data_IF_390933353470
#
_entry.id   IF_390933353470
#
_cell.length_a   1.000
_cell.length_b   1.000
_cell.length_c   1.000
_cell.angle_alpha   90.00
_cell.angle_beta   90.00
_cell.angle_gamma   90.00
#
_symmetry.space_group_name_H-M   'P 1'
#
loop_
_entity.id
_entity.type
_entity.pdbx_description
1 polymer ?
2 non-polymer ?
#
# COMPACT_ATOMS: atom_id res chain seq x y z
N UNK A 1 -0.56 1.90 -15.96
CA UNK A 1 -1.28 1.55 -17.21
C UNK A 1 -2.14 2.73 -17.66
N UNK A 2 -3.30 2.88 -17.05
CA UNK A 2 -4.20 3.98 -17.37
C UNK A 2 -4.46 4.83 -16.12
N UNK A 3 -3.39 5.13 -15.41
CA UNK A 3 -3.49 5.89 -14.17
C UNK A 3 -2.87 7.27 -14.34
N UNK A 4 -2.88 8.05 -13.27
CA UNK A 4 -2.28 9.38 -13.29
C UNK A 4 -0.78 9.29 -13.08
N UNK A 5 -0.06 10.29 -13.57
CA UNK A 5 1.40 10.30 -13.43
C UNK A 5 1.84 10.59 -12.02
N UNK A 6 0.87 10.69 -11.11
CA UNK A 6 1.13 10.82 -9.69
C UNK A 6 1.92 9.60 -9.20
N UNK A 7 1.64 8.46 -9.83
CA UNK A 7 2.36 7.23 -9.55
C UNK A 7 3.03 6.72 -10.83
N UNK A 8 4.15 6.05 -10.67
CA UNK A 8 4.82 5.42 -11.79
C UNK A 8 4.52 3.93 -11.79
N UNK A 9 3.67 3.52 -12.73
CA UNK A 9 3.21 2.12 -12.85
C UNK A 9 4.38 1.15 -12.83
N UNK A 10 5.47 1.55 -13.49
CA UNK A 10 6.67 0.73 -13.56
C UNK A 10 7.29 0.54 -12.19
N UNK A 11 7.32 1.60 -11.39
CA UNK A 11 7.90 1.53 -10.04
C UNK A 11 7.01 0.73 -9.11
N UNK A 12 5.71 0.90 -9.27
CA UNK A 12 4.74 0.09 -8.55
C UNK A 12 4.98 -1.38 -8.86
N UNK A 13 4.99 -1.70 -10.14
CA UNK A 13 5.19 -3.07 -10.61
C UNK A 13 6.55 -3.61 -10.15
N UNK A 14 7.57 -2.77 -10.19
CA UNK A 14 8.93 -3.17 -9.82
C UNK A 14 8.99 -3.72 -8.40
N UNK A 15 8.64 -2.89 -7.42
CA UNK A 15 8.72 -3.29 -6.02
C UNK A 15 7.75 -4.43 -5.72
N UNK A 16 6.61 -4.44 -6.41
CA UNK A 16 5.61 -5.50 -6.22
C UNK A 16 6.11 -6.83 -6.76
N UNK A 17 6.92 -6.78 -7.80
CA UNK A 17 7.52 -7.98 -8.36
C UNK A 17 8.58 -8.51 -7.40
N UNK A 18 9.18 -7.60 -6.64
CA UNK A 18 10.21 -7.96 -5.69
C UNK A 18 9.61 -8.46 -4.39
N UNK A 19 8.56 -7.79 -3.92
CA UNK A 19 7.90 -8.17 -2.67
C UNK A 19 6.93 -9.33 -2.90
N UNK A 20 7.38 -10.31 -3.66
CA UNK A 20 6.58 -11.48 -3.96
C UNK A 20 7.22 -12.72 -3.33
N UNK A 21 8.46 -12.57 -2.90
CA UNK A 21 9.19 -13.65 -2.25
C UNK A 21 9.22 -13.46 -0.74
N UNK A 22 8.91 -14.51 0.00
CA UNK A 22 8.90 -14.45 1.45
C UNK A 22 10.30 -14.19 1.99
N UNK A 23 10.45 -13.08 2.70
CA UNK A 23 11.75 -12.67 3.18
C UNK A 23 12.23 -11.44 2.43
N UNK A 24 11.61 -11.20 1.30
CA UNK A 24 11.93 -10.06 0.47
C UNK A 24 10.79 -9.04 0.52
N UNK A 25 10.39 -8.70 1.74
CA UNK A 25 9.24 -7.83 1.95
C UNK A 25 9.66 -6.39 2.29
N UNK A 26 10.42 -5.77 1.41
CA UNK A 26 10.81 -4.39 1.62
C UNK A 26 9.74 -3.47 1.03
N UNK A 27 8.66 -3.33 1.77
CA UNK A 27 7.52 -2.57 1.29
C UNK A 27 7.68 -1.10 1.57
N UNK A 28 8.52 -0.80 2.52
CA UNK A 28 8.83 0.56 2.81
C UNK A 28 9.59 1.15 1.62
N UNK A 29 10.39 0.29 0.99
CA UNK A 29 11.08 0.64 -0.24
C UNK A 29 10.07 0.89 -1.34
N UNK A 30 8.94 0.18 -1.29
CA UNK A 30 7.85 0.40 -2.22
C UNK A 30 7.39 1.85 -2.17
N UNK A 31 7.11 2.36 -0.97
CA UNK A 31 6.61 3.72 -0.82
C UNK A 31 7.59 4.74 -1.38
N UNK A 32 8.86 4.60 -1.03
CA UNK A 32 9.87 5.53 -1.46
C UNK A 32 10.21 5.36 -2.94
N UNK A 33 9.93 4.18 -3.49
CA UNK A 33 10.22 3.90 -4.89
C UNK A 33 9.13 4.46 -5.80
N UNK A 34 7.88 4.18 -5.45
CA UNK A 34 6.76 4.59 -6.25
C UNK A 34 6.47 6.08 -6.10
N UNK A 35 7.16 6.71 -5.15
CA UNK A 35 7.00 8.14 -4.94
C UNK A 35 5.87 8.46 -3.99
N UNK A 36 5.47 7.48 -3.19
CA UNK A 36 4.33 7.65 -2.30
C UNK A 36 4.72 8.47 -1.07
N UNK A 37 6.02 8.50 -0.78
CA UNK A 37 6.54 9.28 0.34
C UNK A 37 6.61 10.76 -0.02
N UNK A 38 6.31 11.06 -1.28
CA UNK A 38 6.27 12.42 -1.76
C UNK A 38 4.85 12.78 -2.20
N UNK A 39 3.89 12.39 -1.38
CA UNK A 39 2.49 12.66 -1.67
C UNK A 39 1.94 13.74 -0.73
N UNK A 40 0.97 14.50 -1.22
CA UNK A 40 0.32 15.51 -0.41
C UNK A 40 -0.92 14.92 0.25
N UNK A 41 -1.45 15.57 1.31
CA UNK A 41 -2.66 15.09 2.01
C UNK A 41 -3.76 14.59 1.07
N UNK A 42 -4.09 15.41 0.07
CA UNK A 42 -5.14 15.06 -0.89
C UNK A 42 -4.82 13.76 -1.63
N UNK A 43 -3.56 13.60 -2.04
CA UNK A 43 -3.12 12.41 -2.74
C UNK A 43 -3.23 11.22 -1.80
N UNK A 44 -2.71 11.39 -0.61
CA UNK A 44 -2.74 10.34 0.40
C UNK A 44 -4.18 9.95 0.77
N UNK A 45 -5.12 10.86 0.58
CA UNK A 45 -6.53 10.59 0.87
C UNK A 45 -7.18 9.72 -0.21
N UNK A 46 -6.76 9.88 -1.45
CA UNK A 46 -7.24 8.98 -2.50
C UNK A 46 -6.56 7.63 -2.33
N UNK A 47 -5.32 7.67 -1.83
CA UNK A 47 -4.60 6.45 -1.50
C UNK A 47 -5.27 5.75 -0.31
N UNK A 48 -5.86 6.56 0.58
CA UNK A 48 -6.73 6.05 1.64
C UNK A 48 -7.80 5.15 1.06
N UNK A 49 -8.46 5.64 0.03
CA UNK A 49 -9.50 4.88 -0.62
C UNK A 49 -8.93 3.65 -1.33
N UNK A 50 -7.61 3.63 -1.51
CA UNK A 50 -6.95 2.45 -2.06
C UNK A 50 -6.83 1.32 -1.03
N UNK A 51 -6.32 1.60 0.18
CA UNK A 51 -6.26 0.56 1.23
C UNK A 51 -7.68 0.21 1.66
N UNK A 52 -8.60 1.14 1.41
CA UNK A 52 -10.01 0.87 1.59
C UNK A 52 -10.60 0.42 0.26
N UNK A 53 -10.13 -0.72 -0.25
CA UNK A 53 -10.50 -1.17 -1.59
C UNK A 53 -11.99 -1.51 -1.65
N UNK A 54 -12.57 -1.76 -0.48
CA UNK A 54 -14.00 -2.03 -0.35
C UNK A 54 -14.80 -0.75 -0.25
N UNK A 55 -14.13 0.34 0.10
CA UNK A 55 -14.78 1.61 0.37
C UNK A 55 -15.76 1.46 1.54
N UNK A 56 -15.20 1.14 2.70
CA UNK A 56 -15.99 0.83 3.87
C UNK A 56 -15.66 1.75 5.04
N UNK A 57 -14.89 2.81 4.74
CA UNK A 57 -14.47 3.81 5.74
C UNK A 57 -13.44 3.22 6.71
N UNK A 58 -13.17 1.93 6.54
CA UNK A 58 -12.16 1.23 7.30
C UNK A 58 -11.37 0.35 6.36
N UNK A 59 -10.11 0.10 6.68
CA UNK A 59 -9.24 -0.67 5.81
C UNK A 59 -8.69 -1.90 6.56
N UNK A 60 -9.28 -3.06 6.27
CA UNK A 60 -8.88 -4.31 6.90
C UNK A 60 -7.86 -5.08 6.06
N UNK A 61 -7.35 -6.20 6.60
CA UNK A 61 -6.34 -7.01 5.93
C UNK A 61 -6.86 -7.52 4.58
N UNK A 62 -8.10 -7.98 4.54
CA UNK A 62 -8.70 -8.49 3.31
C UNK A 62 -8.75 -7.42 2.24
N UNK A 63 -8.70 -6.16 2.66
CA UNK A 63 -8.68 -5.06 1.73
C UNK A 63 -7.27 -4.83 1.21
N UNK A 64 -6.28 -4.95 2.09
CA UNK A 64 -4.88 -4.83 1.70
C UNK A 64 -4.49 -5.92 0.71
N UNK A 65 -5.27 -6.98 0.67
CA UNK A 65 -5.02 -8.06 -0.26
C UNK A 65 -5.22 -7.59 -1.70
N UNK A 66 -6.37 -6.99 -1.98
CA UNK A 66 -6.67 -6.52 -3.33
C UNK A 66 -6.51 -5.01 -3.47
N UNK A 67 -6.06 -4.35 -2.41
CA UNK A 67 -5.91 -2.89 -2.43
C UNK A 67 -4.89 -2.50 -3.50
N UNK A 68 -3.99 -3.42 -3.78
CA UNK A 68 -2.93 -3.17 -4.75
C UNK A 68 -3.50 -3.20 -6.15
N UNK A 69 -4.49 -4.04 -6.38
CA UNK A 69 -5.18 -4.08 -7.66
C UNK A 69 -5.96 -2.79 -7.85
N UNK A 70 -6.28 -2.16 -6.74
CA UNK A 70 -6.98 -0.88 -6.77
C UNK A 70 -5.97 0.24 -6.98
N UNK A 71 -4.75 0.02 -6.51
CA UNK A 71 -3.65 0.94 -6.71
C UNK A 71 -3.21 0.90 -8.18
N UNK A 72 -2.96 -0.31 -8.66
CA UNK A 72 -2.57 -0.54 -10.05
C UNK A 72 -3.11 -1.89 -10.52
N UNK A 73 -3.55 -1.93 -11.77
CA UNK A 73 -4.27 -3.08 -12.32
C UNK A 73 -3.41 -4.33 -12.38
N UNK A 74 -2.11 -4.15 -12.53
CA UNK A 74 -1.21 -5.29 -12.60
C UNK A 74 -0.34 -5.41 -11.37
N UNK A 75 -0.95 -5.31 -10.20
CA UNK A 75 -0.24 -5.41 -8.94
C UNK A 75 -0.40 -6.80 -8.32
N UNK A 76 0.54 -7.17 -7.45
CA UNK A 76 0.54 -8.46 -6.82
C UNK A 76 -0.19 -8.42 -5.50
N UNK A 77 -0.92 -9.48 -5.18
CA UNK A 77 -1.57 -9.59 -3.89
C UNK A 77 -0.57 -10.04 -2.84
N UNK A 78 -0.57 -9.36 -1.70
CA UNK A 78 0.44 -9.57 -0.68
C UNK A 78 0.22 -10.87 0.07
N UNK A 79 1.33 -11.53 0.40
CA UNK A 79 1.27 -12.83 1.06
C UNK A 79 1.43 -12.71 2.58
N UNK A 80 1.57 -13.85 3.25
CA UNK A 80 1.61 -13.92 4.71
C UNK A 80 2.56 -12.92 5.32
N UNK A 81 3.84 -13.10 5.07
CA UNK A 81 4.82 -12.24 5.70
C UNK A 81 4.83 -10.86 5.06
N UNK A 82 4.42 -10.81 3.80
CA UNK A 82 4.38 -9.56 3.06
C UNK A 82 3.33 -8.62 3.64
N UNK A 83 2.08 -9.08 3.70
CA UNK A 83 1.01 -8.27 4.25
C UNK A 83 1.31 -7.92 5.71
N UNK A 84 1.90 -8.88 6.42
CA UNK A 84 2.21 -8.71 7.84
C UNK A 84 3.14 -7.53 8.07
N UNK A 85 4.34 -7.59 7.51
CA UNK A 85 5.34 -6.56 7.72
C UNK A 85 4.89 -5.24 7.10
N UNK A 86 4.24 -5.33 5.95
CA UNK A 86 3.70 -4.14 5.29
C UNK A 86 2.67 -3.44 6.17
N UNK A 87 1.69 -4.20 6.68
CA UNK A 87 0.68 -3.62 7.55
C UNK A 87 1.33 -2.97 8.75
N UNK A 88 2.19 -3.73 9.42
CA UNK A 88 2.80 -3.30 10.67
C UNK A 88 3.74 -2.11 10.48
N UNK A 89 4.11 -1.82 9.24
CA UNK A 89 4.87 -0.61 8.94
C UNK A 89 4.14 0.61 9.49
N UNK A 90 2.81 0.56 9.40
CA UNK A 90 1.98 1.62 9.93
C UNK A 90 1.13 1.15 11.09
N UNK A 91 0.56 -0.04 10.95
CA UNK A 91 -0.29 -0.64 11.98
C UNK A 91 0.50 -0.81 13.26
N UNK A 92 0.40 0.16 14.14
CA UNK A 92 1.17 0.19 15.37
C UNK A 92 0.33 -0.35 16.51
N UNK A 93 -0.98 -0.20 16.38
CA UNK A 93 -1.90 -0.66 17.41
C UNK A 93 -2.20 -2.15 17.25
N UNK A 94 -1.71 -2.72 16.15
CA UNK A 94 -1.78 -4.15 15.94
C UNK A 94 -3.19 -4.66 15.77
N UNK A 95 -3.99 -3.97 14.98
CA UNK A 95 -5.38 -4.37 14.77
C UNK A 95 -5.60 -4.91 13.37
N UNK A 96 -4.52 -5.34 12.72
CA UNK A 96 -4.63 -6.05 11.45
C UNK A 96 -5.22 -5.20 10.35
N UNK A 97 -5.01 -3.90 10.45
CA UNK A 97 -5.61 -2.95 9.54
C UNK A 97 -4.63 -1.83 9.30
N UNK A 98 -4.91 -1.03 8.31
CA UNK A 98 -4.16 0.18 8.14
C UNK A 98 -5.02 1.35 8.56
N UNK A 99 -4.83 1.82 9.78
CA UNK A 99 -5.38 3.09 10.13
C UNK A 99 -4.78 4.11 9.22
N UNK A 100 -5.55 5.02 8.71
CA UNK A 100 -5.04 5.89 7.66
C UNK A 100 -4.01 6.85 8.23
N UNK A 101 -4.04 7.02 9.53
CA UNK A 101 -3.03 7.78 10.22
C UNK A 101 -1.80 6.91 10.43
N UNK A 102 -2.03 5.61 10.65
CA UNK A 102 -0.97 4.62 10.66
C UNK A 102 -0.31 4.59 9.27
N UNK A 103 -1.17 4.73 8.25
CA UNK A 103 -0.75 4.72 6.86
C UNK A 103 0.19 5.88 6.55
N UNK A 104 -0.25 7.09 6.88
CA UNK A 104 0.59 8.26 6.65
C UNK A 104 1.94 8.12 7.32
N UNK A 105 1.96 7.47 8.47
CA UNK A 105 3.20 7.26 9.21
C UNK A 105 4.12 6.26 8.51
N UNK A 106 3.56 5.15 8.04
CA UNK A 106 4.36 4.10 7.40
C UNK A 106 4.95 4.57 6.07
N UNK A 107 4.22 5.45 5.40
CA UNK A 107 4.65 5.93 4.09
C UNK A 107 5.77 6.94 4.27
N UNK A 108 5.64 7.74 5.30
CA UNK A 108 6.59 8.79 5.58
C UNK A 108 7.83 8.20 6.24
N UNK A 109 7.64 7.13 7.00
CA UNK A 109 8.71 6.52 7.79
C UNK A 109 9.26 7.52 8.78
X LIG B 1 -12.55 -1.00 3.73
X LIG C 1 -3.84 -0.51 13.38
#
# INVERSE_FOLDING_TARGET
>A
MAFAGILNDADITAALAACKAEGSFDHKAFFTKVGLAAKSPADIKKVFEIIDQDKSDFVEEDELKLFLQNFSAGARALSDAETKVFLKAGDSDGDGKIGVDEFGAMIKA
>B hetero
1 CA CA
>C hetero
1 CA CA
#
